data_IF_898025968764
#
_entry.id   IF_898025968764
#
_cell.length_a   1.000
_cell.length_b   1.000
_cell.length_c   1.000
_cell.angle_alpha   90.00
_cell.angle_beta   90.00
_cell.angle_gamma   90.00
#
_symmetry.space_group_name_H-M   'P 1'
#
loop_
_entity.id
_entity.type
_entity.pdbx_description
1 polymer ?
#
# COMPACT_ATOMS: atom_id res chain seq x y z
N UNK A 1 6.83 31.26 -9.76
CA UNK A 1 6.47 29.62 -8.96
C UNK A 1 5.95 28.36 -9.86
N UNK A 2 6.14 27.42 -10.05
CA UNK A 2 5.21 26.26 -10.90
C UNK A 2 3.76 26.23 -10.91
N UNK A 3 3.34 25.35 -11.76
CA UNK A 3 2.03 25.40 -11.54
C UNK A 3 1.49 24.45 -11.31
N UNK A 4 0.58 23.57 -11.26
CA UNK A 4 -0.57 22.03 -11.21
C UNK A 4 0.81 21.77 -10.49
N UNK A 5 1.61 21.57 -9.99
CA UNK A 5 1.96 20.43 -9.00
C UNK A 5 1.61 19.46 -8.69
N UNK A 6 2.04 17.77 -9.05
CA UNK A 6 1.47 17.16 -8.90
C UNK A 6 1.99 15.36 -8.91
N UNK A 7 1.39 14.26 -9.30
CA UNK A 7 1.83 13.06 -9.71
C UNK A 7 1.46 13.14 -11.03
N UNK A 8 2.65 12.86 -11.87
CA UNK A 8 2.97 12.89 -13.75
C UNK A 8 2.54 11.71 -13.96
N UNK A 9 3.73 10.61 -12.86
CA UNK A 9 3.49 9.15 -13.04
C UNK A 9 3.74 8.66 -12.44
N UNK A 10 3.47 7.38 -12.16
CA UNK A 10 2.62 6.19 -11.23
C UNK A 10 3.10 4.74 -11.73
N UNK A 11 4.23 3.80 -10.45
CA UNK A 11 4.06 2.34 -11.02
C UNK A 11 4.31 1.44 -9.54
N UNK A 12 3.70 0.36 -9.62
CA UNK A 12 3.45 -0.32 -8.06
C UNK A 12 4.71 -1.77 -8.70
N UNK A 13 5.14 -1.46 -7.75
CA UNK A 13 5.49 -3.27 -7.39
C UNK A 13 4.75 -4.05 -5.96
N UNK A 14 4.74 -5.42 -6.26
CA UNK A 14 4.88 -6.10 -5.12
C UNK A 14 4.81 -7.46 -5.06
N UNK A 15 5.70 -8.47 -4.39
CA UNK A 15 5.88 -10.13 -4.58
C UNK A 15 4.97 -10.60 -5.35
N UNK A 16 4.80 -11.45 -6.53
CA UNK A 16 3.84 -11.99 -6.84
C UNK A 16 3.56 -13.83 -5.90
N UNK A 17 4.60 -13.86 -5.07
CA UNK A 17 4.13 -14.75 -3.93
C UNK A 17 3.27 -14.42 -2.78
N UNK A 18 2.41 -15.30 -2.68
CA UNK A 18 1.06 -15.02 -1.53
C UNK A 18 0.11 -15.75 -0.72
N UNK A 19 -0.20 -15.59 -0.09
CA UNK A 19 -1.24 -16.68 0.41
C UNK A 19 -2.76 -16.51 0.87
N UNK A 20 -3.56 -17.20 0.14
CA UNK A 20 -5.19 -17.11 0.83
C UNK A 20 -5.24 -17.19 2.03
N UNK A 21 -6.29 -15.84 2.40
CA UNK A 21 -6.89 -15.37 4.05
C UNK A 21 -7.70 -16.61 4.42
N UNK A 22 -8.30 -17.10 3.31
CA UNK A 22 -9.56 -18.58 3.73
C UNK A 22 -8.41 -19.99 4.12
N UNK A 23 -7.31 -20.13 3.64
CA UNK A 23 -6.90 -20.95 4.09
C UNK A 23 -6.11 -20.87 4.82
N UNK A 24 -5.18 -19.75 5.10
CA UNK A 24 -5.01 -18.96 6.78
C UNK A 24 -6.08 -19.19 7.71
N UNK A 25 -6.53 -18.69 7.78
CA UNK A 25 -7.99 -19.30 8.32
C UNK A 25 -8.17 -20.62 8.81
N UNK A 26 -8.07 -21.26 8.00
CA UNK A 26 -7.82 -23.06 7.81
C UNK A 26 -6.77 -23.56 8.86
N UNK A 27 -6.21 -23.04 8.37
CA UNK A 27 -4.64 -23.51 9.15
C UNK A 27 -4.54 -23.27 10.33
N UNK A 28 -5.16 -21.74 11.18
CA UNK A 28 -4.76 -21.33 11.82
C UNK A 28 -6.02 -21.56 12.94
N UNK A 29 -6.40 -22.27 12.50
CA UNK A 29 -7.89 -23.14 13.45
C UNK A 29 -8.73 -21.54 13.77
N UNK A 30 -8.48 -20.94 12.65
CA UNK A 30 -9.85 -19.74 12.73
C UNK A 30 -11.26 -20.12 12.40
N UNK A 31 -12.21 -19.76 13.23
CA UNK A 31 -13.50 -19.27 12.70
C UNK A 31 -13.59 -19.11 11.44
N UNK A 32 -14.45 -19.32 10.35
CA UNK A 32 -14.73 -19.13 8.81
C UNK A 32 -15.21 -17.44 8.96
N UNK A 33 -14.26 -16.60 8.22
CA UNK A 33 -14.92 -15.15 7.80
C UNK A 33 -13.84 -14.57 8.60
N UNK A 34 -13.20 -15.04 9.62
CA UNK A 34 -12.31 -14.14 10.78
C UNK A 34 -11.44 -12.77 10.16
N UNK A 35 -10.69 -13.76 9.13
CA UNK A 35 -9.79 -12.41 8.09
C UNK A 35 -10.27 -12.11 6.98
N UNK A 36 -11.40 -12.76 5.63
CA UNK A 36 -11.80 -12.56 4.98
C UNK A 36 -12.87 -11.31 5.22
N UNK A 37 -13.96 -11.63 6.08
CA UNK A 37 -15.19 -10.58 6.76
C UNK A 37 -14.74 -9.79 8.08
N UNK A 38 -13.94 -10.46 8.78
CA UNK A 38 -13.57 -9.63 10.14
C UNK A 38 -12.72 -8.13 10.09
N UNK A 39 -11.51 -8.74 9.11
CA UNK A 39 -10.51 -7.98 8.41
C UNK A 39 -10.69 -7.78 7.16
N UNK A 40 -11.42 -8.34 6.31
CA UNK A 40 -12.12 -7.75 5.07
C UNK A 40 -10.84 -8.40 4.33
N UNK A 41 -9.80 -9.14 4.29
CA UNK A 41 -8.61 -9.35 3.26
C UNK A 41 -9.13 -10.48 2.92
N UNK A 42 -8.57 -10.67 1.63
CA UNK A 42 -8.35 -11.89 0.74
C UNK A 42 -7.45 -12.29 0.75
N UNK A 43 -6.25 -11.64 0.26
CA UNK A 43 -5.05 -12.65 -0.16
C UNK A 43 -3.46 -11.47 1.15
N UNK A 44 -2.70 -12.35 0.64
CA UNK A 44 -1.52 -11.72 1.76
C UNK A 44 -0.33 -11.82 1.12
N UNK A 45 0.40 -11.01 0.33
CA UNK A 45 1.62 -10.74 -0.68
C UNK A 45 2.92 -10.48 0.59
N UNK A 46 3.89 -11.45 0.16
CA UNK A 46 5.42 -11.42 1.09
C UNK A 46 6.40 -11.85 0.24
N UNK A 47 7.24 -11.23 0.66
CA UNK A 47 8.94 -11.44 0.07
C UNK A 47 9.16 -12.65 0.50
N UNK A 48 10.11 -13.52 -0.25
CA UNK A 48 10.63 -14.88 -0.37
C UNK A 48 11.92 -14.36 -0.20
N UNK A 49 13.28 -15.21 0.16
CA UNK A 49 14.55 -14.80 0.63
C UNK A 49 15.59 -13.89 -0.54
N UNK A 50 14.85 -14.16 -1.56
CA UNK A 50 15.07 -13.06 -2.85
C UNK A 50 14.83 -12.14 -2.97
N UNK A 51 13.61 -11.69 -2.33
CA UNK A 51 13.12 -10.52 -2.66
C UNK A 51 13.68 -9.38 -1.06
N UNK A 52 13.42 -8.11 -1.08
CA UNK A 52 13.11 -7.23 -0.11
C UNK A 52 13.02 -5.50 -0.88
N UNK A 53 12.65 -5.19 0.21
CA UNK A 53 12.00 -3.55 -0.51
C UNK A 53 13.12 -2.44 -1.07
N UNK A 54 14.37 -3.20 -1.28
CA UNK A 54 15.49 -2.79 -2.18
C UNK A 54 15.02 -3.46 -3.64
N UNK A 55 15.36 -4.74 -3.31
CA UNK A 55 14.57 -5.62 -4.99
C UNK A 55 13.76 -5.01 -5.66
N UNK A 56 12.31 -4.59 -4.57
CA UNK A 56 10.88 -4.38 -4.84
C UNK A 56 11.20 -2.58 -5.31
N UNK A 57 11.91 -1.96 -4.61
CA UNK A 57 12.38 -0.28 -5.26
C UNK A 57 13.26 0.08 -6.61
N UNK A 58 14.00 -1.11 -6.48
CA UNK A 58 14.81 -1.03 -7.51
C UNK A 58 13.71 -1.67 -9.33
N UNK A 59 13.23 -2.28 -8.79
CA UNK A 59 12.06 -2.62 -9.65
C UNK A 59 10.97 -1.48 -9.85
N UNK A 60 10.74 -1.40 -8.50
CA UNK A 60 9.35 -0.21 -9.14
C UNK A 60 9.77 1.55 -9.85
N UNK A 61 11.19 1.56 -9.65
CA UNK A 61 11.44 3.06 -9.75
C UNK A 61 12.53 2.89 -11.49
N UNK A 62 13.16 1.30 -11.80
CA UNK A 62 13.26 1.08 -13.00
C UNK A 62 12.75 0.79 -13.94
N UNK A 63 10.97 0.28 -13.48
CA UNK A 63 10.10 0.10 -14.26
C UNK A 63 9.54 1.35 -14.81
N UNK A 64 9.09 2.22 -13.64
CA UNK A 64 8.65 3.51 -13.74
C UNK A 64 9.29 5.00 -15.16
N UNK A 65 11.21 4.32 -14.88
CA UNK A 65 11.65 5.26 -16.04
C UNK A 65 11.67 4.76 -17.13
N UNK A 66 11.72 3.28 -17.27
CA UNK A 66 11.81 2.15 -18.51
C UNK A 66 10.17 2.61 -18.99
N UNK A 67 9.19 2.30 -18.59
CA UNK A 67 7.90 2.91 -19.32
C UNK A 67 7.70 4.07 -19.55
N UNK A 68 8.07 4.68 -18.88
CA UNK A 68 7.78 6.28 -19.56
C UNK A 68 8.45 6.83 -20.00
N UNK A 69 9.67 6.47 -19.90
CA UNK A 69 10.72 7.13 -20.96
C UNK A 69 11.60 7.96 -20.52
N UNK A 70 11.80 8.10 -18.87
CA UNK A 70 12.20 9.04 -18.20
C UNK A 70 14.05 9.09 -18.25
N UNK A 71 14.97 10.19 -18.86
CA UNK A 71 16.06 9.98 -18.16
C UNK A 71 16.16 10.10 -17.02
N UNK A 72 16.93 9.20 -16.53
CA UNK A 72 17.28 9.72 -14.84
C UNK A 72 17.55 10.77 -14.84
N UNK A 73 19.02 11.71 -15.48
CA UNK A 73 19.30 12.64 -15.39
C UNK A 73 18.30 14.05 -15.49
N UNK A 74 16.94 13.54 -15.86
CA UNK A 74 15.75 14.80 -15.47
C UNK A 74 15.55 14.87 -13.84
N UNK A 75 16.24 14.09 -13.14
CA UNK A 75 15.33 13.60 -11.78
C UNK A 75 16.45 14.68 -10.45
N UNK A 76 16.51 15.62 -10.71
CA UNK A 76 16.64 16.53 -9.51
C UNK A 76 16.70 16.28 -7.95
N UNK A 77 15.61 15.59 -7.89
CA UNK A 77 15.33 15.40 -6.18
C UNK A 77 14.99 13.31 -6.28
N UNK A 78 14.99 12.85 -5.34
CA UNK A 78 14.60 11.46 -5.06
C UNK A 78 14.61 11.56 -3.54
N UNK A 79 13.87 10.49 -3.25
CA UNK A 79 13.18 9.91 -1.32
C UNK A 79 13.05 8.51 -1.29
N UNK A 80 13.06 8.23 -0.15
CA UNK A 80 11.93 7.14 -0.22
C UNK A 80 11.72 7.37 1.39
N UNK A 81 10.72 6.29 1.16
CA UNK A 81 9.20 6.64 2.71
C UNK A 81 9.50 5.17 2.84
N UNK A 82 9.97 4.99 4.30
CA UNK A 82 9.98 4.29 4.82
C UNK A 82 10.04 3.87 6.30
N UNK A 83 9.43 2.93 6.93
CA UNK A 83 9.26 2.41 8.22
C UNK A 83 9.89 0.71 8.58
N UNK A 84 10.99 0.81 7.32
CA UNK A 84 11.31 -0.51 7.23
C UNK A 84 13.13 -0.17 7.29
N UNK A 85 14.05 -0.67 8.27
CA UNK A 85 15.18 -0.68 8.33
C UNK A 85 16.06 -2.17 8.07
N UNK A 86 17.14 -2.03 7.58
CA UNK A 86 18.33 -2.77 8.10
C UNK A 86 19.36 -2.27 8.53
N UNK A 87 20.03 -1.24 7.56
CA UNK A 87 21.08 0.30 7.46
C UNK A 87 20.69 0.92 8.53
N UNK A 88 21.04 1.06 10.02
CA UNK A 88 20.49 2.53 10.75
C UNK A 88 21.30 3.62 10.40
N UNK A 89 21.87 4.11 8.93
CA UNK A 89 22.63 5.33 8.67
C UNK A 89 22.44 5.31 7.43
N UNK A 90 23.44 3.87 6.33
CA UNK A 90 23.10 3.95 4.71
C UNK A 90 21.70 3.81 4.10
N UNK A 91 20.89 4.94 4.14
CA UNK A 91 19.41 4.95 3.79
C UNK A 91 19.21 4.49 2.10
N UNK A 92 17.96 3.76 2.00
CA UNK A 92 17.16 2.87 0.97
C UNK A 92 17.86 3.86 -0.11
N UNK A 93 17.27 5.41 -0.08
CA UNK A 93 17.60 6.07 -0.77
C UNK A 93 19.12 5.97 -1.86
N UNK A 94 19.91 5.38 -1.06
CA UNK A 94 21.44 5.27 -1.60
C UNK A 94 21.27 3.69 -1.94
N UNK A 95 21.32 2.91 -1.17
CA UNK A 95 20.27 1.38 -2.29
C UNK A 95 20.08 1.73 -3.93
N UNK A 96 19.26 3.14 -4.09
CA UNK A 96 18.61 3.14 -5.49
C UNK A 96 19.62 3.96 -6.46
N UNK A 97 20.69 4.43 -5.80
CA UNK A 97 22.10 5.76 -6.25
C UNK A 97 22.25 4.93 -7.60
N UNK A 98 22.38 3.59 -8.01
CA UNK A 98 22.84 2.38 -8.98
C UNK A 98 21.85 2.83 -9.89
N UNK A 99 20.44 3.30 -10.17
CA UNK A 99 19.92 3.72 -11.18
C UNK A 99 20.25 4.71 -11.93
N UNK A 100 20.83 5.80 -11.21
CA UNK A 100 21.23 7.62 -11.96
C UNK A 100 23.32 7.55 -11.43
N UNK A 101 23.52 6.84 -11.25
CA UNK A 101 25.15 6.42 -11.49
C UNK A 101 25.33 5.01 -12.23
N UNK A 102 26.42 5.78 -13.66
CA UNK A 102 27.07 4.31 -14.26
C UNK A 102 28.07 3.91 -13.89
N UNK A 103 28.33 3.77 -12.20
CA UNK A 103 28.75 2.95 -11.61
C UNK A 103 28.54 2.27 -10.37
N UNK A 104 28.52 1.36 -9.74
CA UNK A 104 28.55 0.67 -8.24
C UNK A 104 26.92 0.76 -7.34
N UNK A 105 26.77 0.41 -6.81
CA UNK A 105 25.65 -0.39 -5.84
C UNK A 105 25.60 -0.92 -4.29
N UNK A 106 24.78 -0.63 -3.73
CA UNK A 106 23.89 -1.84 -2.38
C UNK A 106 24.33 -0.77 -1.12
N UNK A 107 23.12 0.38 -0.81
CA UNK A 107 22.50 0.03 0.40
C UNK A 107 20.18 -1.93 1.11
N UNK A 108 19.22 -2.11 1.77
CA UNK A 108 18.56 -3.42 2.79
C UNK A 108 16.68 -3.21 3.48
N UNK A 109 16.96 -4.26 3.97
CA UNK A 109 15.19 -5.34 4.32
C UNK A 109 14.06 -4.88 5.05
N UNK A 110 12.78 -5.24 5.04
CA UNK A 110 11.81 -5.04 6.17
C UNK A 110 10.97 -5.76 7.18
N UNK A 111 9.89 -5.73 7.82
CA UNK A 111 8.95 -6.51 7.95
C UNK A 111 7.57 -6.24 7.04
N UNK A 112 6.70 -7.36 6.49
CA UNK A 112 5.71 -7.50 5.34
C UNK A 112 4.43 -7.19 6.11
N UNK A 113 3.38 -6.96 5.31
CA UNK A 113 3.52 -7.13 3.64
C UNK A 113 4.28 -6.03 2.80
N UNK A 114 4.36 -6.98 1.40
CA UNK A 114 5.14 -6.12 0.74
C UNK A 114 4.50 -5.57 -0.92
N UNK A 115 5.44 -3.99 -0.77
CA UNK A 115 5.17 -3.33 -1.83
C UNK A 115 5.69 -2.23 -2.24
N UNK A 116 6.40 -1.80 -3.28
CA UNK A 116 7.23 -0.40 -3.62
C UNK A 116 6.07 0.16 -4.33
N UNK A 117 6.19 1.79 -4.20
CA UNK A 117 5.81 2.85 -4.98
C UNK A 117 6.25 4.04 -5.52
N UNK A 118 6.84 3.71 -6.71
CA UNK A 118 7.37 4.94 -7.50
C UNK A 118 6.58 5.90 -7.76
N UNK A 119 6.53 6.89 -7.71
CA UNK A 119 5.96 8.33 -8.31
C UNK A 119 6.70 9.54 -8.62
N UNK A 120 6.50 9.73 -10.16
CA UNK A 120 7.51 11.13 -10.50
C UNK A 120 6.46 12.54 -10.04
N UNK A 121 6.91 13.17 -9.32
CA UNK A 121 6.47 14.72 -9.00
C UNK A 121 6.77 15.79 -10.04
N UNK A 122 6.45 16.45 -10.71
CA UNK A 122 6.51 17.39 -11.44
C UNK A 122 5.60 18.58 -11.80
N UNK A 123 5.03 19.78 -12.58
CA UNK A 123 4.18 20.73 -12.98
C UNK A 123 3.63 19.68 -13.78
N UNK A 124 2.58 20.84 -14.05
CA UNK A 124 1.42 20.53 -14.76
C UNK A 124 0.88 18.70 -15.19
N UNK A 125 0.59 18.50 -13.69
CA UNK A 125 0.66 17.51 -13.69
C UNK A 125 -1.04 16.48 -14.20
N UNK A 126 -1.74 15.34 -14.19
CA UNK A 126 -2.64 14.88 -14.13
C UNK A 126 -3.31 14.54 -13.04
N UNK A 127 -2.64 14.60 -12.10
CA UNK A 127 -2.80 14.69 -10.36
C UNK A 127 -2.45 15.47 -9.05
N UNK A 128 -3.24 16.64 -9.16
CA UNK A 128 -2.30 17.82 -8.88
C UNK A 128 -2.94 18.15 -7.14
N UNK A 129 -1.70 19.01 -6.50
CA UNK A 129 -1.92 18.95 -5.24
C UNK A 129 -2.98 19.89 -4.84
N UNK A 130 -3.70 20.02 -4.02
CA UNK A 130 -4.41 21.28 -3.78
C UNK A 130 -4.22 21.73 -2.84
N UNK A 131 -2.73 22.21 -2.57
CA UNK A 131 -2.06 22.31 -1.45
C UNK A 131 -2.50 23.52 -0.13
N UNK A 132 -3.53 24.46 -0.57
CA UNK A 132 -3.92 24.50 1.17
C UNK A 132 -4.77 23.50 1.95
N UNK A 133 -5.58 22.70 1.08
CA UNK A 133 -6.58 21.45 2.21
C UNK A 133 -5.45 20.53 2.46
N UNK A 134 -5.35 20.57 3.13
CA UNK A 134 -4.55 19.62 4.19
C UNK A 134 -4.37 19.97 5.86
N UNK A 135 -5.44 19.12 6.24
CA UNK A 135 -5.29 18.88 7.71
C UNK A 135 -3.94 17.85 8.68
N UNK A 136 -3.39 18.43 9.31
CA UNK A 136 -2.35 17.30 9.42
C UNK A 136 -2.20 17.07 11.17
N UNK A 137 -2.08 16.04 11.95
CA UNK A 137 -2.25 15.92 13.37
C UNK A 137 -1.01 15.00 13.69
N UNK A 138 -0.10 15.32 14.68
CA UNK A 138 0.90 14.57 15.32
C UNK A 138 0.78 14.58 16.86
N UNK A 139 1.37 13.69 17.62
CA UNK A 139 1.07 13.18 19.05
C UNK A 139 1.99 12.37 18.98
N UNK A 140 3.00 12.29 20.49
CA UNK A 140 3.38 11.07 21.42
C UNK A 140 2.45 10.26 21.52
N UNK A 141 2.60 9.04 21.08
CA UNK A 141 1.84 7.08 21.30
C UNK A 141 2.80 6.15 21.17
N UNK A 142 2.15 5.22 21.83
CA UNK A 142 3.31 3.85 22.35
C UNK A 142 1.90 2.83 20.88
N UNK A 143 1.39 3.55 20.23
CA UNK A 143 0.31 2.68 19.72
C UNK A 143 0.97 1.29 19.02
N UNK A 144 1.66 1.80 18.25
CA UNK A 144 2.71 0.74 17.76
C UNK A 144 4.08 1.36 17.04
N UNK A 145 5.49 0.56 17.60
CA UNK A 145 6.52 1.03 17.49
C UNK A 145 7.69 -0.07 17.45
N UNK A 146 8.61 -0.03 16.77
CA UNK A 146 10.14 -0.82 16.82
C UNK A 146 10.94 -0.69 17.60
N UNK A 147 11.22 -0.92 18.98
CA UNK A 147 11.70 -1.40 20.08
C UNK A 147 12.98 -2.59 19.59
N UNK A 148 12.64 -3.34 19.36
CA UNK A 148 13.99 -4.30 19.14
C UNK A 148 14.67 -3.93 18.13
N UNK A 149 15.67 -3.27 18.00
CA UNK A 149 16.72 -3.27 17.28
C UNK A 149 17.36 -4.47 16.45
N UNK A 150 16.85 -5.60 16.82
CA UNK A 150 17.51 -7.06 16.53
C UNK A 150 16.19 -7.81 16.13
N UNK A 151 15.08 -7.47 16.22
CA UNK A 151 14.14 -8.01 15.46
C UNK A 151 12.97 -7.68 14.49
N UNK A 152 12.93 -8.23 13.36
CA UNK A 152 11.46 -7.19 12.57
C UNK A 152 10.49 -7.17 12.72
N UNK A 153 9.82 -7.33 13.93
CA UNK A 153 8.79 -7.49 14.56
C UNK A 153 8.55 -6.44 15.18
N UNK A 154 7.40 -5.89 15.30
CA UNK A 154 6.76 -4.25 16.51
C UNK A 154 6.15 -5.01 17.47
N UNK A 155 6.36 -3.95 18.49
CA UNK A 155 5.52 -3.79 19.75
C UNK A 155 4.04 -3.23 19.30
N UNK A 156 3.15 -3.66 19.50
CA UNK A 156 1.54 -2.88 19.40
C UNK A 156 0.43 -3.23 20.30
N UNK A 157 -0.36 -2.03 20.27
CA UNK A 157 -1.56 -2.21 21.38
C UNK A 157 -2.45 -2.19 20.32
N UNK A 158 -3.53 -3.65 19.80
CA UNK A 158 -3.98 -2.99 18.96
C UNK A 158 -5.36 -2.35 19.17
N UNK A 159 -5.08 -2.04 20.31
CA UNK A 159 -6.90 -1.24 20.79
C UNK A 159 -6.67 0.21 20.78
N UNK A 160 -5.10 0.29 21.74
CA UNK A 160 -5.02 1.67 21.21
C UNK A 160 -4.65 2.25 19.98
N UNK A 161 -3.95 1.47 18.84
CA UNK A 161 -3.92 1.76 17.64
C UNK A 161 -5.12 2.02 16.89
N UNK A 162 -5.96 1.53 16.93
CA UNK A 162 -7.44 1.64 16.79
C UNK A 162 -7.85 3.40 17.27
N UNK A 163 -7.56 3.41 18.18
CA UNK A 163 -7.70 4.67 18.99
C UNK A 163 -6.92 6.30 18.34
N UNK A 164 -6.22 5.52 18.73
CA UNK A 164 -5.13 6.77 17.74
C UNK A 164 -5.37 7.31 16.59
N UNK A 165 -5.17 6.09 15.39
CA UNK A 165 -5.77 6.11 14.24
C UNK A 165 -7.38 7.26 14.13
N UNK A 166 -8.15 7.15 14.53
CA UNK A 166 -9.91 7.27 14.31
C UNK A 166 -9.30 8.80 15.26
N UNK A 167 -8.94 8.73 16.35
CA UNK A 167 -8.80 10.14 16.66
C UNK A 167 -7.48 11.35 15.90
N UNK A 168 -6.81 10.57 15.38
CA UNK A 168 -5.85 11.14 13.83
C UNK A 168 -6.97 11.61 12.78
N UNK A 169 -7.41 10.20 12.43
CA UNK A 169 -8.67 11.22 11.47
C UNK A 169 -9.46 11.75 11.30
N UNK A 170 -9.82 11.91 12.81
CA UNK A 170 -11.36 13.45 13.50
C UNK A 170 -10.04 14.61 13.14
N UNK A 171 -9.42 14.58 14.04
CA UNK A 171 -8.28 16.07 13.51
C UNK A 171 -7.74 16.16 12.46
N UNK A 172 -6.98 15.34 11.77
CA UNK A 172 -6.96 15.74 10.14
C UNK A 172 -8.26 16.60 9.60
N UNK A 173 -9.31 15.94 9.72
CA UNK A 173 -10.58 15.77 9.03
C UNK A 173 -11.18 17.72 9.50
N UNK A 174 -11.01 17.96 10.98
CA UNK A 174 -11.71 18.89 11.51
C UNK A 174 -10.40 20.35 11.01
N UNK A 175 -9.10 19.73 10.66
CA UNK A 175 -7.96 21.09 10.51
C UNK A 175 -8.50 21.25 8.55
N UNK A 176 -9.10 20.03 8.23
CA UNK A 176 -9.04 20.13 6.38
C UNK A 176 -10.23 20.84 6.24
N UNK A 177 -11.49 20.24 6.64
CA UNK A 177 -12.74 21.35 6.99
C UNK A 177 -12.25 22.95 7.18
N UNK A 178 -11.70 22.90 8.07
CA UNK A 178 -11.55 24.58 9.01
C UNK A 178 -11.03 25.19 7.46
N UNK A 179 -10.14 24.81 6.80
CA UNK A 179 -9.14 25.61 5.49
C UNK A 179 -10.11 25.71 4.48
N UNK A 180 -10.63 24.61 4.11
CA UNK A 180 -11.40 24.50 3.16
C UNK A 180 -12.85 25.70 2.90
N UNK A 181 -13.41 25.73 4.29
CA UNK A 181 -14.33 26.85 4.73
C UNK A 181 -13.82 28.05 4.60
N UNK A 182 -12.24 28.27 5.39
CA UNK A 182 -11.73 29.65 5.31
C UNK A 182 -11.03 29.90 3.58
N UNK A 183 -11.63 29.32 2.49
CA UNK A 183 -10.83 29.49 0.99
C UNK A 183 -12.35 29.82 -0.38
N UNK A 184 -13.35 28.73 0.51
CA UNK A 184 -14.26 28.23 -0.31
C UNK A 184 -15.62 29.01 -0.13
N UNK A 185 -15.50 29.47 1.37
CA UNK A 185 -16.69 30.52 1.66
C UNK A 185 -18.25 29.80 1.92
N UNK A 186 -17.56 27.46 2.26
CA UNK A 186 -18.94 27.27 2.39
C UNK A 186 -18.27 25.63 3.23
N UNK A 187 -19.24 25.08 4.11
CA UNK A 187 -19.15 24.10 4.78
C UNK A 187 -18.45 22.90 4.17
N UNK A 188 -17.48 22.31 4.66
CA UNK A 188 -16.89 21.08 3.44
C UNK A 188 -17.82 19.93 4.57
N UNK A 189 -18.21 18.81 3.46
CA UNK A 189 -19.04 17.25 3.49
C UNK A 189 -18.03 16.13 2.92
N UNK A 190 -18.57 15.06 3.27
CA UNK A 190 -18.00 14.29 2.11
C UNK A 190 -18.87 13.90 1.17
N UNK A 191 -19.45 14.66 0.52
CA UNK A 191 -19.98 15.46 -0.39
C UNK A 191 -19.31 16.31 -1.36
N UNK A 192 -18.41 16.79 -1.06
CA UNK A 192 -17.94 17.96 -1.28
C UNK A 192 -16.10 17.48 -2.22
N UNK A 193 -16.22 15.64 -2.22
CA UNK A 193 -14.78 14.76 -2.44
C UNK A 193 -15.58 13.73 -3.48
N UNK A 194 -15.63 13.31 -4.64
CA UNK A 194 -15.72 12.77 -5.37
C UNK A 194 -15.24 11.18 -4.92
N UNK A 195 -13.94 10.69 -4.58
CA UNK A 195 -13.79 9.50 -3.76
C UNK A 195 -12.44 10.14 -2.28
N UNK A 196 -12.80 9.23 -1.90
CA UNK A 196 -12.09 8.92 -0.08
C UNK A 196 -11.01 7.74 -0.32
N UNK A 197 -9.68 7.72 0.18
CA UNK A 197 -8.68 7.15 0.08
C UNK A 197 -7.81 6.82 1.61
N UNK A 198 -7.83 6.02 2.11
CA UNK A 198 -7.40 5.69 3.34
C UNK A 198 -5.86 4.94 3.41
N UNK A 199 -4.81 5.21 4.23
CA UNK A 199 -3.84 4.19 4.67
C UNK A 199 -4.39 2.87 5.06
N UNK A 200 -4.32 2.00 4.61
CA UNK A 200 -5.44 0.73 4.75
C UNK A 200 -4.48 -0.69 5.06
N UNK A 201 -4.41 -0.84 5.84
CA UNK A 201 -3.55 -2.07 6.28
C UNK A 201 -4.57 -3.21 6.71
N UNK A 202 -5.72 -2.58 6.84
CA UNK A 202 -6.72 -4.19 6.93
C UNK A 202 -8.14 -3.33 5.85
N UNK A 203 -9.00 -4.10 5.23
CA UNK A 203 -10.10 -3.32 5.11
C UNK A 203 -11.03 -3.18 5.79
N UNK A 204 -11.83 -3.43 6.47
CA UNK A 204 -12.23 -3.83 8.25
C UNK A 204 -11.73 -2.18 8.39
N UNK A 205 -11.08 -1.66 8.41
CA UNK A 205 -10.57 -0.15 9.33
C UNK A 205 -10.93 1.13 8.43
N UNK A 206 -11.06 0.39 7.16
CA UNK A 206 -11.35 1.72 6.00
C UNK A 206 -12.90 2.02 6.08
N UNK A 207 -13.64 0.84 6.28
CA UNK A 207 -14.87 0.52 6.30
C UNK A 207 -15.33 1.91 7.53
N UNK A 208 -14.19 1.28 8.95
CA UNK A 208 -14.48 2.60 9.82
C UNK A 208 -14.08 3.64 9.73
N UNK A 209 -13.01 3.99 9.19
CA UNK A 209 -12.61 5.47 8.73
C UNK A 209 -13.34 5.99 8.26
N UNK A 210 -14.34 5.83 7.04
CA UNK A 210 -15.12 6.05 6.36
C UNK A 210 -16.88 6.48 6.91
N UNK A 211 -17.08 5.71 7.63
CA UNK A 211 -18.13 5.86 8.69
C UNK A 211 -18.03 6.93 9.91
N UNK A 212 -16.86 6.88 10.36
CA UNK A 212 -16.16 8.02 11.17
C UNK A 212 -16.28 9.15 10.61
N UNK A 213 -15.85 9.28 9.65
CA UNK A 213 -15.98 10.80 8.51
C UNK A 213 -17.55 11.11 8.12
N UNK A 214 -18.61 10.31 8.12
CA UNK A 214 -20.40 10.52 8.31
C UNK A 214 -20.46 11.22 9.19
N UNK A 215 -19.81 10.56 10.39
CA UNK A 215 -19.63 10.66 12.04
C UNK A 215 -19.72 12.24 12.13
N UNK A 216 -18.35 12.36 11.88
CA UNK A 216 -18.34 14.44 12.09
C UNK A 216 -18.52 14.99 11.44
N UNK A 217 -19.26 14.57 9.94
CA UNK A 217 -20.16 15.80 9.42
C UNK A 217 -21.74 15.58 10.13
N UNK A 218 -22.28 14.50 10.59
CA UNK A 218 -23.46 14.78 11.72
C UNK A 218 -23.06 15.82 12.85
N UNK A 219 -21.60 15.25 13.44
CA UNK A 219 -21.49 16.35 14.53
C UNK A 219 -21.58 17.62 14.20
N UNK A 220 -21.31 18.11 12.75
CA UNK A 220 -20.73 19.38 12.30
C UNK A 220 -22.29 19.61 11.72
N UNK A 221 -23.63 18.93 11.89
CA UNK A 221 -24.73 19.19 11.17
C UNK A 221 -24.41 19.79 9.25
N UNK A 222 -23.55 18.82 8.91
CA UNK A 222 -23.02 18.53 7.15
C UNK A 222 -24.07 18.38 6.33
N UNK A 223 -24.35 18.91 5.13
CA UNK A 223 -25.35 18.64 4.34
C UNK A 223 -25.29 17.19 3.64
N UNK A 224 -24.32 16.58 3.79
CA UNK A 224 -23.99 15.31 3.67
C UNK A 224 -25.03 13.67 4.27
N UNK A 225 -25.27 14.08 5.33
CA UNK A 225 -26.14 13.67 6.46
C UNK A 225 -27.79 13.76 6.00
N UNK A 226 -27.98 12.74 5.25
CA UNK A 226 -29.47 12.79 5.35
C UNK A 226 -30.40 12.35 6.22
N UNK A 227 -31.80 12.78 6.83
CA UNK A 227 -32.80 12.84 7.47
C UNK A 227 -32.73 11.72 8.45
N UNK A 228 -32.94 10.37 7.99
CA UNK A 228 -32.48 8.71 8.04
C UNK A 228 -30.91 8.35 8.27
N UNK A 229 -30.17 9.47 8.72
CA UNK A 229 -29.01 9.21 8.66
C UNK A 229 -28.81 9.79 10.11
N UNK A 230 -29.47 11.31 10.63
CA UNK A 230 -29.20 11.56 11.26
C UNK A 230 -30.57 11.17 12.34
N UNK A 231 -31.18 10.50 11.78
CA UNK A 231 -32.17 9.51 13.02
C UNK A 231 -31.80 8.74 13.94
N UNK A 232 -30.57 8.07 12.92
CA UNK A 232 -30.12 6.92 13.12
C UNK A 232 -28.90 7.46 14.21
N UNK A 233 -28.41 8.20 13.93
CA UNK A 233 -26.74 8.95 14.65
C UNK A 233 -27.06 9.63 16.23
N UNK A 234 -28.70 10.38 15.76
CA UNK A 234 -28.93 11.36 17.29
C UNK A 234 -28.80 10.54 18.59
N UNK A 235 -28.66 9.02 19.03
CA UNK A 235 -28.74 8.50 20.18
C UNK A 235 -27.23 8.64 20.83
N UNK A 236 -26.09 8.93 19.86
CA UNK A 236 -24.68 8.71 19.54
C UNK A 236 -23.93 10.56 20.22
N UNK A 237 -25.02 11.04 19.46
CA UNK A 237 -24.72 12.80 20.08
C UNK A 237 -23.58 13.20 20.99
N UNK A 238 -23.99 12.68 21.96
CA UNK A 238 -23.46 12.73 23.23
C UNK A 238 -22.16 12.27 23.60
N UNK A 239 -21.82 11.25 22.66
CA UNK A 239 -20.79 10.73 23.04
C UNK A 239 -19.53 10.94 22.41
N UNK A 240 -18.15 11.19 23.10
CA UNK A 240 -17.37 12.43 22.68
C UNK A 240 -15.80 11.35 23.11
N UNK A 241 -14.61 11.95 22.45
CA UNK A 241 -13.66 11.68 22.55
C UNK A 241 -13.25 9.71 22.88
N UNK A 242 -12.73 9.36 23.53
CA UNK A 242 -12.79 7.81 23.55
C UNK A 242 -13.88 7.02 24.18
N UNK A 243 -15.18 7.95 24.23
CA UNK A 243 -16.57 6.93 24.02
C UNK A 243 -16.82 6.61 23.15
N UNK A 244 -16.85 7.73 21.94
CA UNK A 244 -16.82 7.58 21.01
C UNK A 244 -15.97 6.40 19.80
N UNK A 245 -15.07 6.63 20.54
CA UNK A 245 -14.18 5.47 19.61
C UNK A 245 -14.23 4.38 19.99
N UNK A 246 -14.30 3.82 21.40
CA UNK A 246 -15.10 2.54 21.90
C UNK A 246 -16.56 1.83 22.37
N UNK A 247 -17.45 2.96 21.41
CA UNK A 247 -18.86 2.50 21.13
C UNK A 247 -18.90 1.67 19.59
N UNK A 248 -18.99 0.04 20.01
CA UNK A 248 -19.58 -0.41 18.78
C UNK A 248 -20.63 -0.38 18.33
N UNK A 249 -21.72 0.01 19.22
CA UNK A 249 -22.92 0.58 18.80
C UNK A 249 -22.83 1.84 17.50
N UNK A 250 -22.10 2.65 17.41
CA UNK A 250 -22.15 3.65 17.24
C UNK A 250 -20.98 3.18 15.73
N UNK A 251 -20.49 2.58 15.82
CA UNK A 251 -19.28 1.75 14.74
C UNK A 251 -20.04 1.12 14.03
N UNK A 252 -21.01 0.56 14.58
CA UNK A 252 -21.74 -0.60 13.39
C UNK A 252 -23.18 0.30 12.77
N UNK A 253 -23.69 1.50 13.72
CA UNK A 253 -24.75 2.04 12.99
C UNK A 253 -23.73 3.09 11.53
N UNK A 254 -23.04 3.98 12.17
CA UNK A 254 -22.14 4.56 11.19
C UNK A 254 -21.94 4.11 9.68
N UNK A 255 -21.59 2.59 10.21
CA UNK A 255 -20.84 2.03 8.97
C UNK A 255 -22.55 1.47 8.03
N UNK A 256 -23.29 1.20 8.91
CA UNK A 256 -25.12 0.52 7.68
C UNK A 256 -25.47 2.17 7.43
N UNK A 257 -25.47 3.27 7.48
CA UNK A 257 -25.70 4.47 6.79
C UNK A 257 -24.46 4.97 6.33
N UNK A 258 -23.46 5.04 6.02
CA UNK A 258 -22.57 5.46 5.51
C UNK A 258 -22.18 4.41 4.17
N UNK A 259 -22.81 3.11 3.82
CA UNK A 259 -22.58 2.08 3.44
C UNK A 259 -22.70 2.37 1.58
N UNK A 260 -23.90 3.14 1.21
CA UNK A 260 -23.86 3.63 0.08
C UNK A 260 -22.55 4.63 -0.38
N UNK A 261 -22.75 5.33 0.42
CA UNK A 261 -21.55 6.13 -0.05
C UNK A 261 -20.34 5.75 0.32
N UNK A 262 -19.79 5.09 1.43
CA UNK A 262 -18.63 3.89 0.93
C UNK A 262 -18.40 3.41 -0.42
N UNK A 263 -19.58 2.47 -0.81
CA UNK A 263 -19.45 1.63 -2.32
C UNK A 263 -19.36 2.87 -3.32
N UNK A 264 -19.82 3.93 -3.83
CA UNK A 264 -19.26 5.14 -4.51
C UNK A 264 -17.97 5.39 -4.50
N UNK A 265 -17.64 5.81 -2.97
CA UNK A 265 -16.35 6.83 -2.94
C UNK A 265 -15.42 6.18 -2.41
N UNK A 266 -15.26 5.11 -2.05
CA UNK A 266 -14.18 4.46 -1.26
C UNK A 266 -13.73 2.43 -1.56
N UNK A 267 -15.40 2.01 -2.24
CA UNK A 267 -14.71 1.03 -2.68
C UNK A 267 -13.82 0.52 -3.78
N UNK A 268 -13.89 1.25 -4.85
CA UNK A 268 -12.81 0.89 -6.07
C UNK A 268 -11.27 1.75 -5.41
N UNK A 269 -11.20 2.04 -4.19
CA UNK A 269 -9.76 2.51 -3.76
C UNK A 269 -9.24 0.99 -2.82
N UNK A 270 -9.65 -0.06 -3.07
CA UNK A 270 -9.92 -1.25 -2.17
C UNK A 270 -9.01 -2.77 -2.48
N UNK A 271 -9.09 -2.41 -4.08
CA UNK A 271 -8.63 -3.85 -5.11
C UNK A 271 -6.89 -4.20 -4.07
N UNK A 272 -5.72 -3.13 -4.58
CA UNK A 272 -4.75 -3.44 -4.09
C UNK A 272 -4.66 -3.88 -2.69
N UNK A 273 -4.85 -3.07 -1.52
CA UNK A 273 -4.92 -3.64 -0.56
C UNK A 273 -5.97 -4.96 0.31
N UNK A 274 -6.72 -5.31 -0.37
CA UNK A 274 -7.56 -6.47 -0.39
C UNK A 274 -6.55 -7.91 -1.05
N UNK A 275 -5.89 -7.44 -1.81
CA UNK A 275 -5.57 -8.77 -2.77
C UNK A 275 -3.76 -8.88 -2.51
N UNK A 276 -3.26 -8.19 -1.38
CA UNK A 276 -1.77 -7.37 -0.91
C UNK A 276 -1.25 -7.41 0.35
N UNK A 277 -2.58 -7.11 1.49
CA UNK A 277 -2.41 -6.74 2.65
C UNK A 277 -1.86 -5.09 3.14
N UNK A 278 -1.63 -5.38 4.40
CA UNK A 278 -0.82 -4.18 4.48
C UNK A 278 0.51 -3.64 3.88
N UNK A 279 0.41 -2.53 3.42
CA UNK A 279 2.06 -2.10 3.08
C UNK A 279 2.42 -1.05 3.32
N UNK A 280 2.37 -0.92 4.08
CA UNK A 280 2.71 0.03 5.45
C UNK A 280 2.63 1.23 4.47
N UNK A 281 4.31 2.66 4.33
CA UNK A 281 3.89 3.75 3.90
C UNK A 281 3.61 3.65 2.53
N UNK A 282 3.22 2.35 1.61
CA UNK A 282 3.29 2.31 0.34
C UNK A 282 1.48 1.99 0.40
N UNK A 283 0.94 1.09 1.53
CA UNK A 283 -0.46 1.18 1.40
C UNK A 283 -1.64 2.33 1.08
N UNK A 284 -1.37 4.00 0.99
CA UNK A 284 -2.51 4.78 0.90
C UNK A 284 -2.05 4.60 -0.53
N UNK A 285 -0.63 4.34 -1.36
CA UNK A 285 -1.10 4.54 -2.63
C UNK A 285 -1.04 3.59 -3.57
N UNK A 286 -1.21 2.40 -2.78
CA UNK A 286 -1.97 1.27 -3.53
C UNK A 286 -3.36 1.50 -3.62
N UNK A 287 -4.04 1.86 -2.29
CA UNK A 287 -5.64 2.10 -2.40
C UNK A 287 -5.66 3.51 -3.62
N UNK A 288 -4.60 4.38 -3.69
CA UNK A 288 -4.95 5.08 -4.90
C UNK A 288 -4.54 4.57 -6.13
N UNK A 289 -3.60 3.62 -6.08
CA UNK A 289 -3.60 3.15 -7.42
C UNK A 289 -4.99 2.36 -7.80
N UNK A 290 -5.25 1.63 -7.20
CA UNK A 290 -6.24 0.91 -7.10
C UNK A 290 -7.87 1.44 -8.10
N UNK A 291 -7.58 2.51 -7.11
CA UNK A 291 -8.88 4.14 -7.78
C UNK A 291 -8.65 4.17 -8.90
N UNK A 292 -7.00 4.64 -9.35
CA UNK A 292 -6.94 4.78 -11.02
C UNK A 292 -7.21 3.84 -11.66
N UNK A 293 -6.66 2.39 -11.43
CA UNK A 293 -6.80 1.38 -12.50
C UNK A 293 -8.35 0.95 -12.66
N UNK A 294 -9.30 1.06 -11.31
CA UNK A 294 -10.61 1.53 -11.87
C UNK A 294 -11.74 2.17 -12.04
N UNK A 295 -10.78 3.20 -12.42
CA UNK A 295 -11.98 4.57 -12.30
C UNK A 295 -11.17 5.55 -13.25
N UNK A 296 -9.88 5.62 -13.71
CA UNK A 296 -9.20 6.55 -14.64
C UNK A 296 -10.08 7.25 -15.77
N UNK A 297 -10.72 6.78 -16.65
CA UNK A 297 -11.92 7.13 -17.57
C UNK A 297 -12.76 8.28 -16.92
N UNK A 298 -13.55 7.97 -15.31
CA UNK A 298 -14.25 8.47 -14.58
C UNK A 298 -13.73 9.75 -14.01
N UNK A 299 -12.05 9.82 -13.73
CA UNK A 299 -11.44 10.85 -12.89
C UNK A 299 -10.84 12.25 -13.33
N UNK A 300 -11.26 12.59 -14.59
CA UNK A 300 -10.79 13.44 -14.73
C UNK A 300 -12.07 14.89 -14.35
N UNK A 301 -11.62 15.83 -13.78
CA UNK A 301 -12.41 17.02 -13.00
C UNK A 301 -12.43 16.39 -11.73
N UNK A 302 -12.34 15.44 -11.43
CA UNK A 302 -12.85 15.11 -9.75
C UNK A 302 -11.95 15.55 -8.80
N UNK A 303 -12.47 15.55 -7.58
CA UNK A 303 -11.37 15.68 -6.12
C UNK A 303 -11.67 14.70 -5.39
N UNK A 304 -10.47 14.57 -5.01
CA UNK A 304 -9.64 12.74 -4.10
C UNK A 304 -8.99 13.05 -3.15
N UNK A 305 -9.54 12.69 -2.12
CA UNK A 305 -9.27 13.21 -0.66
C UNK A 305 -8.63 11.70 -0.40
N UNK A 306 -7.09 11.73 0.26
CA UNK A 306 -6.14 11.05 0.62
C UNK A 306 -5.74 11.17 2.46
N UNK A 307 -6.24 10.48 3.29
CA UNK A 307 -5.82 10.01 4.79
C UNK A 307 -4.76 9.26 4.58
N UNK A 308 -3.26 9.70 5.16
CA UNK A 308 -2.49 9.17 5.44
C UNK A 308 -1.92 9.13 6.99
N UNK A 309 -1.75 7.64 7.50
CA UNK A 309 -1.27 7.90 8.93
C UNK A 309 -0.15 6.56 9.37
N UNK A 310 0.68 7.36 10.25
CA UNK A 310 1.66 6.10 10.63
C UNK A 310 1.56 6.19 11.78
N UNK A 311 1.71 5.03 13.16
CA UNK A 311 1.84 5.12 14.41
C UNK A 311 3.54 5.72 14.88
N UNK A 312 2.77 6.16 16.56
CA UNK A 312 3.84 6.52 17.23
C UNK A 312 3.36 8.30 17.72
N UNK A 313 2.71 9.39 16.94
CA UNK A 313 2.18 8.94 15.29
C UNK A 313 2.03 10.51 15.07
N UNK A 314 1.97 10.19 13.43
CA UNK A 314 2.08 11.01 12.16
C UNK A 314 1.20 10.82 11.36
N UNK A 315 0.49 12.37 10.93
CA UNK A 315 -0.88 11.80 10.18
C UNK A 315 -1.08 12.94 9.34
N UNK A 316 -1.25 12.87 8.43
CA UNK A 316 -2.26 13.91 6.90
C UNK A 316 -3.29 13.90 6.22
N UNK A 317 -4.63 14.39 6.29
CA UNK A 317 -5.71 14.34 5.31
C UNK A 317 -5.16 15.33 4.39
N UNK A 318 -5.11 15.20 3.20
CA UNK A 318 -4.81 16.44 2.25
C UNK A 318 -5.79 16.12 0.80
N UNK A 319 -5.87 17.02 -0.07
CA UNK A 319 -7.18 16.97 -1.11
C UNK A 319 -5.74 17.06 -3.08
N UNK A 320 -6.58 15.96 -3.71
CA UNK A 320 -5.93 16.35 -5.14
C UNK A 320 -7.11 16.54 -5.83
N UNK A 321 -6.44 17.38 -7.00
CA UNK A 321 -7.58 17.71 -8.65
C UNK A 321 -6.73 16.81 -9.09
N UNK A 322 -7.87 15.99 -9.88
CA UNK A 322 -7.82 15.06 -11.04
C UNK A 322 -7.79 15.89 -12.46
N UNK A 323 -7.34 15.97 -12.99
CA UNK A 323 -7.40 16.11 -14.62
C UNK A 323 -6.57 14.67 -16.04
N UNK A 324 -7.84 14.70 -17.42
CA UNK A 324 -6.80 13.77 -17.88
C UNK A 324 -5.15 13.70 -18.04
N UNK A 325 -4.62 14.99 -18.12
CA UNK A 325 -3.43 14.71 -18.49
C UNK A 325 -2.99 14.82 -19.90
N UNK A 326 -1.85 14.76 -20.47
CA UNK A 326 -1.35 14.28 -21.84
C UNK A 326 -0.15 13.32 -21.78
N UNK A 327 -0.30 12.56 -22.42
CA UNK A 327 0.81 11.21 -22.97
C UNK A 327 2.13 11.80 -22.74
N UNK A 328 2.85 10.98 -21.61
CA UNK A 328 2.78 9.68 -21.09
C UNK A 328 2.20 10.22 -19.84
N UNK A 329 2.10 11.42 -19.51
CA UNK A 329 1.23 11.52 -18.02
C UNK A 329 -0.13 11.97 -18.38
N UNK A 330 -0.95 11.02 -18.15
CA UNK A 330 -2.38 10.88 -18.14
C UNK A 330 -2.58 9.47 -17.66
N UNK A 331 -4.32 9.87 -17.28
CA UNK A 331 -4.74 8.93 -15.90
C UNK A 331 -4.95 7.69 -16.86
N UNK A 332 -5.24 7.55 -17.48
CA UNK A 332 -5.31 6.05 -18.87
C UNK A 332 -4.28 5.48 -19.22
N UNK A 333 -2.88 6.21 -19.35
CA UNK A 333 -1.86 5.56 -19.53
C UNK A 333 -1.52 5.14 -18.15
N UNK A 334 -1.16 5.83 -16.89
CA UNK A 334 -0.90 5.55 -15.45
C UNK A 334 -1.46 4.16 -15.36
N UNK A 335 -2.99 3.72 -15.04
CA UNK A 335 -3.74 2.90 -15.18
C UNK A 335 -3.05 2.01 -16.15
N UNK A 336 -2.82 1.79 -17.56
CA UNK A 336 -2.31 1.00 -18.28
C UNK A 336 -0.95 0.65 -17.83
N UNK A 337 0.11 1.33 -18.03
CA UNK A 337 1.46 1.51 -17.42
C UNK A 337 1.74 0.25 -15.95
N UNK A 338 0.91 0.67 -15.00
CA UNK A 338 0.42 -0.05 -14.06
C UNK A 338 0.05 -1.53 -14.01
N UNK A 339 -0.23 -1.82 -14.93
CA UNK A 339 -1.11 -2.96 -15.38
C UNK A 339 -1.50 -3.72 -13.91
N UNK A 340 -2.41 -3.42 -13.17
CA UNK A 340 -2.48 -4.21 -11.99
C UNK A 340 -3.14 -5.50 -11.69
N UNK A 341 -4.03 -5.35 -13.26
CA UNK A 341 -4.71 -6.64 -13.42
C UNK A 341 -4.16 -7.66 -14.04
N UNK A 342 -3.22 -7.67 -14.63
CA UNK A 342 -1.98 -8.33 -15.18
C UNK A 342 -1.31 -8.84 -13.98
N UNK A 343 -0.96 -7.75 -12.78
CA UNK A 343 0.44 -8.52 -12.46
C UNK A 343 -0.67 -9.32 -10.82
N UNK A 344 -1.72 -9.03 -10.84
CA UNK A 344 -2.23 -9.73 -9.93
C UNK A 344 -3.12 -10.92 -10.67
N UNK A 345 -2.84 -11.18 -12.04
CA UNK A 345 -3.42 -12.35 -13.01
C UNK A 345 -1.70 -13.38 -12.65
N UNK A 346 -0.87 -12.79 -13.20
CA UNK A 346 0.80 -13.59 -13.09
C UNK A 346 0.77 -14.42 -11.42
N UNK A 347 0.02 -13.93 -10.46
CA UNK A 347 0.24 -14.67 -9.56
C UNK A 347 -0.48 -16.24 -9.42
N UNK A 348 -1.54 -16.13 -10.49
CA UNK A 348 -2.60 -16.95 -10.36
C UNK A 348 -2.03 -18.63 -11.22
N UNK A 349 -0.95 -17.78 -12.65
CA UNK A 349 -0.76 -18.67 -13.56
C UNK A 349 0.39 -19.17 -13.61
N UNK A 350 1.60 -19.02 -12.83
CA UNK A 350 2.41 -19.49 -12.24
C UNK A 350 2.41 -21.07 -11.66
N UNK A 351 1.31 -21.06 -10.69
CA UNK A 351 0.88 -21.83 -10.00
C UNK A 351 0.50 -22.97 -10.93
N UNK A 352 -0.26 -22.66 -12.03
CA UNK A 352 -0.65 -23.39 -13.36
C UNK A 352 0.47 -24.24 -14.14
N UNK A 353 1.71 -23.40 -14.09
CA UNK A 353 2.75 -24.08 -15.04
C UNK A 353 3.58 -24.93 -14.49
N UNK A 354 3.89 -24.90 -12.74
CA UNK A 354 4.79 -25.53 -11.72
C UNK A 354 3.71 -26.52 -11.76
N UNK A 355 2.67 -26.66 -10.84
CA UNK A 355 2.07 -28.38 -10.65
C UNK A 355 1.94 -28.64 -12.13
N UNK A 356 1.54 -28.23 -12.97
CA UNK A 356 1.92 -29.79 -14.51
C UNK A 356 2.93 -30.19 -14.54
N UNK A 357 4.31 -29.60 -14.10
CA UNK A 357 5.55 -29.68 -14.46
C UNK A 357 5.82 -30.94 -13.01
N UNK A 358 5.29 -31.09 -12.19
CA UNK A 358 5.42 -31.98 -11.05
C UNK A 358 4.66 -33.13 -10.58
N UNK A 359 2.83 -32.78 -11.30
CA UNK A 359 1.84 -33.87 -11.38
C UNK A 359 1.57 -34.06 -12.39
N UNK A 360 2.23 -35.14 -13.56
CA UNK A 360 2.18 -35.88 -14.59
C UNK A 360 0.27 -36.63 -14.50
N UNK A 361 -0.25 -35.86 -14.33
CA UNK A 361 -1.74 -36.47 -14.35
C UNK A 361 -2.82 -35.31 -14.65
N UNK A 362 -4.02 -36.18 -15.03
CA UNK A 362 -5.26 -35.39 -15.95
C UNK A 362 -6.08 -34.13 -15.11
N UNK A 363 -6.79 -32.85 -16.07
CA UNK A 363 -7.58 -32.47 -16.11
C UNK A 363 -8.78 -33.15 -15.02
N UNK A 364 -8.92 -32.85 -14.33
CA UNK A 364 -10.12 -32.39 -13.38
C UNK A 364 -11.12 -31.19 -13.68
N UNK A 365 -12.13 -31.34 -14.21
CA UNK A 365 -12.47 -30.33 -14.77
C UNK A 365 -13.65 -29.32 -14.11
N UNK A 366 -13.82 -29.83 -12.80
CA UNK A 366 -14.91 -29.26 -11.62
C UNK A 366 -14.04 -28.29 -10.84
N UNK A 367 -12.59 -27.83 -10.37
CA UNK A 367 -12.45 -27.08 -9.44
C UNK A 367 -11.52 -25.59 -10.21
N UNK A 368 -12.01 -24.90 -9.63
CA UNK A 368 -10.89 -23.48 -10.47
C UNK A 368 -9.72 -23.81 -9.74
N UNK A 369 -8.69 -23.24 -10.82
CA UNK A 369 -7.19 -23.89 -10.66
C UNK A 369 -6.78 -22.26 -9.90
N UNK A 370 -6.17 -22.57 -8.72
CA UNK A 370 -6.00 -21.87 -7.88
C UNK A 370 -5.15 -22.98 -6.31
N UNK A 371 -3.56 -22.39 -6.64
CA UNK A 371 -3.00 -22.98 -5.39
C UNK A 371 -1.59 -22.32 -4.95
N UNK A 372 -1.84 -20.96 -4.53
CA UNK A 372 -1.20 -19.94 -3.74
C UNK A 372 -0.22 -21.15 -2.59
N UNK A 373 1.34 -20.04 -2.15
CA UNK A 373 1.76 -20.71 -1.47
C UNK A 373 1.34 -21.35 -0.30
N UNK A 374 0.98 -22.53 0.22
CA UNK A 374 0.73 -23.33 1.18
C UNK A 374 0.28 -22.67 2.58
N UNK A 375 -0.22 -22.36 3.09
CA UNK A 375 0.10 -21.61 4.40
C UNK A 375 1.08 -22.26 5.25
N UNK A 376 1.38 -23.74 5.37
CA UNK A 376 2.59 -24.57 5.49
C UNK A 376 3.90 -23.60 5.10
N UNK A 377 4.14 -23.47 3.53
CA UNK A 377 5.33 -23.40 2.68
C UNK A 377 5.41 -21.45 3.18
N UNK A 378 4.27 -20.63 3.39
CA UNK A 378 4.57 -19.71 3.95
C UNK A 378 5.21 -19.73 5.41
N UNK A 379 4.68 -20.32 6.55
CA UNK A 379 5.15 -20.24 7.42
C UNK A 379 6.90 -20.85 7.88
N UNK A 380 7.53 -21.63 6.69
CA UNK A 380 8.50 -21.95 6.89
C UNK A 380 9.17 -20.58 5.74
N UNK A 381 8.66 -19.99 5.22
CA UNK A 381 9.13 -18.83 4.44
C UNK A 381 9.51 -18.12 5.44
N UNK A 382 8.49 -17.65 6.39
CA UNK A 382 8.43 -16.51 7.56
C UNK A 382 9.86 -17.08 8.71
N UNK A 383 9.72 -18.22 8.83
CA UNK A 383 10.83 -18.74 9.54
C UNK A 383 11.93 -18.23 8.83
N UNK A 384 12.61 -18.43 7.71
CA UNK A 384 13.58 -18.42 6.82
C UNK A 384 14.20 -17.08 7.06
N UNK A 385 12.83 -16.23 6.59
CA UNK A 385 13.31 -14.52 6.76
C UNK A 385 13.31 -13.90 8.07
N UNK A 386 12.91 -14.32 8.92
CA UNK A 386 13.59 -14.62 10.64
C UNK A 386 15.03 -14.93 10.61
N UNK A 387 15.50 -15.74 10.67
CA UNK A 387 16.87 -16.49 10.31
C UNK A 387 17.60 -15.26 9.16
N UNK A 388 17.39 -14.40 8.44
CA UNK A 388 17.95 -14.04 7.49
C UNK A 388 17.94 -12.22 7.60
N UNK A 389 17.12 -11.93 8.83
CA UNK A 389 16.83 -10.48 9.21
C UNK A 389 18.04 -10.13 10.47
N UNK A 390 18.67 -9.09 9.74
CA UNK A 390 20.29 -8.98 10.50
C UNK A 390 21.09 -9.83 10.41
N UNK A 391 20.48 -10.92 9.47
CA UNK A 391 22.16 -11.56 9.09
C UNK A 391 22.99 -10.99 8.27
N UNK A 392 23.87 -12.19 7.77
CA UNK A 392 25.29 -11.86 7.02
C UNK A 392 25.61 -13.23 6.48
N UNK A 393 26.53 -13.31 5.85
CA UNK A 393 27.13 -14.41 4.81
C UNK A 393 26.58 -15.91 4.59
N UNK A 394 25.77 -15.25 3.59
CA UNK A 394 25.01 -16.29 3.36
C UNK A 394 24.21 -15.96 1.74
N UNK A 395 24.50 -16.61 0.73
CA UNK A 395 23.47 -16.70 -0.57
C UNK A 395 22.17 -17.48 -0.58
N UNK A 396 21.51 -16.94 -0.95
CA UNK A 396 19.92 -16.87 -1.61
C UNK A 396 19.44 -18.71 -2.19
N UNK A 397 19.00 -19.20 -2.39
CA UNK A 397 18.55 -19.98 -3.26
C UNK A 397 18.28 -19.70 -4.72
N UNK A 398 18.14 -18.39 -5.11
CA UNK A 398 18.47 -17.99 -6.76
C UNK A 398 16.56 -18.32 -7.15
N UNK A 399 16.17 -19.33 -6.31
CA UNK A 399 14.72 -19.30 -7.04
C UNK A 399 14.13 -17.83 -7.83
N UNK A 400 14.36 -17.74 -9.08
CA UNK A 400 13.42 -16.41 -9.65
C UNK A 400 12.38 -17.01 -10.60
N UNK A 401 11.97 -18.22 -10.28
CA UNK A 401 11.25 -18.81 -11.30
C UNK A 401 9.36 -18.32 -11.07
N UNK A 402 9.45 -17.56 -10.11
CA UNK A 402 8.30 -17.19 -9.59
C UNK A 402 8.15 -15.60 -10.02
N UNK A 403 9.51 -14.73 -10.15
CA UNK A 403 9.66 -13.57 -10.26
C UNK A 403 9.23 -13.12 -11.86
N UNK A 404 8.48 -11.69 -12.27
CA UNK A 404 8.64 -11.69 -13.70
C UNK A 404 9.81 -11.26 -13.58
N UNK A 405 9.97 -11.24 -15.70
CA UNK A 405 10.67 -10.55 -16.00
C UNK A 405 11.15 -9.39 -15.47
N UNK A 406 12.22 -8.78 -15.59
CA UNK A 406 12.67 -7.04 -15.04
C UNK A 406 12.89 -6.91 -13.73
N UNK A 407 12.33 -7.91 -12.57
CA UNK A 407 12.14 -8.07 -11.11
C UNK A 407 13.68 -8.17 -11.11
N UNK A 408 14.02 -7.21 -9.64
CA UNK A 408 15.20 -7.50 -9.13
C UNK A 408 15.27 -8.65 -7.91
N UNK A 409 16.31 -9.08 -7.33
CA UNK A 409 16.37 -10.21 -6.61
C UNK A 409 17.82 -9.77 -6.16
N UNK A 410 17.95 -10.79 -4.59
CA UNK A 410 18.59 -10.61 -3.53
C UNK A 410 19.57 -11.76 -4.06
N UNK A 411 20.88 -11.97 -4.31
CA UNK A 411 21.95 -12.61 -4.57
C UNK A 411 22.36 -13.80 -3.49
N UNK A 412 22.88 -12.58 -2.55
CA UNK A 412 24.17 -12.49 -1.69
C UNK A 412 23.68 -11.42 -0.28
N UNK A 413 24.16 -11.99 0.43
CA UNK A 413 24.32 -11.05 1.73
C UNK A 413 25.77 -11.65 2.47
N UNK A 414 27.18 -10.57 2.56
CA UNK A 414 28.36 -11.56 2.41
C UNK A 414 28.98 -11.37 4.04
N UNK A 415 29.96 -11.63 4.71
CA UNK A 415 30.39 -11.63 5.83
C UNK A 415 30.69 -10.00 6.44
N UNK A 416 30.66 -9.22 5.35
CA UNK A 416 29.98 -7.52 6.01
C UNK A 416 29.13 -7.10 6.41
N UNK A 417 27.93 -7.45 5.76
CA UNK A 417 26.72 -7.38 5.61
C UNK A 417 26.60 -6.78 4.44
N UNK A 418 26.74 -6.78 3.59
CA UNK A 418 26.96 -5.89 2.46
C UNK A 418 26.06 -7.22 1.53
N UNK A 419 25.04 -5.98 0.19
CA UNK A 419 23.82 -7.10 0.08
C UNK A 419 24.27 -7.17 -1.68
N UNK A 420 23.59 -8.07 -2.23
CA UNK A 420 24.63 -8.21 -3.97
C UNK A 420 22.82 -8.17 -4.57
N UNK A 421 22.34 -7.96 -5.74
CA UNK A 421 21.24 -7.71 -6.45
C UNK A 421 21.65 -8.32 -7.82
N UNK A 422 20.54 -8.54 -8.42
CA UNK A 422 20.37 -8.98 -10.11
C UNK A 422 19.32 -8.74 -10.18
N UNK A 423 18.91 -8.39 -11.72
CA UNK A 423 17.53 -7.88 -12.55
C UNK A 423 17.37 -9.40 -13.15
N UNK A 424 16.44 -10.06 -13.47
CA UNK A 424 15.71 -11.48 -13.90
C UNK A 424 15.35 -10.81 -15.00
N UNK A 425 16.25 -11.69 -16.05
CA UNK A 425 16.79 -11.17 -17.64
C UNK A 425 15.80 -12.37 -18.54
N UNK A 426 14.58 -12.24 -18.90
CA UNK A 426 13.80 -13.56 -19.45
C UNK A 426 13.22 -14.28 -18.51
N UNK A 427 12.49 -15.48 -18.99
CA UNK A 427 11.66 -16.53 -18.36
C UNK A 427 12.06 -17.77 -17.68
N UNK A 428 13.62 -17.32 -17.54
CA UNK A 428 14.09 -18.26 -16.40
C UNK A 428 14.26 -18.60 -15.62
N UNK A 429 13.74 -20.38 -15.29
CA UNK A 429 13.36 -20.67 -13.86
C UNK A 429 14.61 -20.26 -12.59
N UNK A 430 15.89 -20.88 -12.87
CA UNK A 430 17.10 -20.55 -12.13
C UNK A 430 17.58 -19.42 -13.28
N UNK A 431 18.42 -18.15 -12.56
CA UNK A 431 19.16 -17.45 -13.12
C UNK A 431 20.53 -17.70 -12.76
N UNK A 432 21.06 -18.11 -13.67
CA UNK A 432 22.91 -18.07 -14.03
C UNK A 432 23.52 -16.29 -13.57
N UNK A 433 24.55 -16.72 -12.95
CA UNK A 433 25.41 -15.12 -12.20
C UNK A 433 25.37 -13.66 -13.24
N UNK A 434 24.34 -13.06 -13.70
CA UNK A 434 24.51 -12.22 -14.36
C UNK A 434 25.70 -11.18 -13.39
N UNK A 435 26.36 -10.69 -13.51
CA UNK A 435 27.86 -9.96 -13.31
C UNK A 435 27.31 -7.97 -12.49
N UNK A 436 26.08 -8.28 -11.68
CA UNK A 436 25.86 -7.30 -11.00
C UNK A 436 26.66 -7.68 -9.11
N UNK A 437 27.30 -6.35 -8.43
CA UNK A 437 28.34 -6.61 -7.32
C UNK A 437 28.32 -5.20 -7.21
N UNK A 438 27.84 -4.75 -5.76
CA UNK A 438 28.94 -4.44 -4.51
C UNK A 438 27.85 -4.36 -3.42
N UNK A 439 28.71 -4.21 -2.19
CA UNK A 439 29.83 -4.24 -2.09
C UNK A 439 30.43 -3.56 -0.52
N UNK A 440 29.40 -2.52 0.18
CA UNK A 440 30.36 -1.88 1.26
C UNK A 440 29.14 -1.44 2.48
#
# INVERSE_FOLDING_TARGET
MAKNVGVLAMEIYFPPTCVQQEALETRDGASKGKYTIGLGQDCMAFCTEVEDVISMSLTAVTSLLEKYTIDPKQIGRFEVGSETVIDKSKSIKTFLMQIFEVYAEGPARPTGGAAAIAMLIGPDAPIVFESKFRGSHMSHAYDFYKPNLASEYPVVDGKLSQTCYLMALDTCYKYFCYKYEKLEGKQFSISDADHIVFHSPYNKLVQKSFARLLFNDFMRNASSVDDIAKGKLSPFSNLTGDESYQSRDLEKVSQQVSKSLYDAKVQPTTLIPKQVGNMYTASLYAAFASLIHNKHSELAGKRVILFSYGSGLTSTMFSLRLHEGQHPFCLSNIATVMNVAGKLKWRHEIETYNSRILNGIEKDSNRGFLMQFPPEKFVQTMKLMEHRYGAKDFVTSKDCGLLSPGTYYLTEVDSMYRRFYSKKDGDYTVCENGSLANGH
#
